data_IF_768944526098
#
_entry.id   IF_768944526098
#
_cell.length_a   1.000
_cell.length_b   1.000
_cell.length_c   1.000
_cell.angle_alpha   90.00
_cell.angle_beta   90.00
_cell.angle_gamma   90.00
#
_symmetry.space_group_name_H-M   'P 1'
#
loop_
_entity.id
_entity.type
_entity.pdbx_description
1 polymer ?
#
# COMPACT_ATOMS: atom_id res chain seq x y z
N UNK A 1 -11.12 -5.24 4.01
CA UNK A 1 -11.40 -3.47 4.08
C UNK A 1 -13.14 -3.00 3.85
N UNK A 2 -12.96 -2.16 3.06
CA UNK A 2 -14.46 -1.16 2.60
C UNK A 2 -15.20 -1.95 1.57
N UNK A 3 -14.62 -2.74 0.96
CA UNK A 3 -15.60 -3.71 0.26
C UNK A 3 -16.18 -4.56 1.12
N UNK A 4 -15.77 -5.59 1.85
CA UNK A 4 -15.88 -6.34 3.01
C UNK A 4 -17.17 -5.61 4.09
N UNK A 5 -16.85 -4.13 4.47
CA UNK A 5 -17.93 -3.81 5.12
C UNK A 5 -18.67 -3.54 4.54
N UNK A 6 -18.84 -3.22 3.32
CA UNK A 6 -20.13 -2.23 2.80
C UNK A 6 -21.14 -4.12 2.44
N UNK A 7 -20.43 -4.76 2.74
CA UNK A 7 -21.40 -6.01 2.43
C UNK A 7 -22.02 -6.56 3.91
N UNK A 8 -21.20 -6.43 4.95
CA UNK A 8 -21.69 -7.09 6.20
C UNK A 8 -22.39 -5.90 6.51
N UNK A 9 -21.92 -4.61 6.84
CA UNK A 9 -22.38 -3.94 7.96
C UNK A 9 -23.38 -3.11 7.40
N UNK A 10 -23.51 -2.47 5.83
CA UNK A 10 -23.99 -1.51 5.00
C UNK A 10 -25.02 -1.82 4.35
N UNK A 11 -25.52 -3.21 4.31
CA UNK A 11 -26.25 -3.45 3.07
C UNK A 11 -25.75 -2.94 1.85
N UNK A 12 -24.71 -2.75 1.03
CA UNK A 12 -24.45 -1.50 -0.14
C UNK A 12 -23.37 -2.90 -1.25
N UNK A 13 -23.92 -2.53 -2.38
CA UNK A 13 -23.01 -2.89 -2.91
C UNK A 13 -21.51 -2.05 -3.54
N UNK A 14 -20.54 -3.04 -2.86
CA UNK A 14 -19.30 -2.35 -2.93
C UNK A 14 -19.07 -1.79 -4.50
N UNK A 15 -19.32 -2.15 -5.82
CA UNK A 15 -18.84 -1.43 -6.87
C UNK A 15 -20.06 -0.21 -7.07
N UNK A 16 -21.17 -0.36 -6.33
CA UNK A 16 -21.39 0.86 -7.10
C UNK A 16 -21.13 2.31 -5.88
N UNK A 17 -21.09 1.78 -4.70
CA UNK A 17 -20.00 2.45 -4.11
C UNK A 17 -18.93 3.15 -4.25
N UNK A 18 -18.26 2.52 -5.32
CA UNK A 18 -16.81 2.61 -5.69
C UNK A 18 -17.51 3.51 -7.35
N UNK A 19 -17.93 3.01 -8.16
CA UNK A 19 -18.35 3.67 -9.15
C UNK A 19 -18.97 5.70 -8.79
N UNK A 20 -20.06 5.58 -7.78
CA UNK A 20 -20.33 6.92 -7.13
C UNK A 20 -19.23 7.88 -6.46
N UNK A 21 -18.34 7.12 -5.78
CA UNK A 21 -17.05 7.84 -5.53
C UNK A 21 -16.42 8.40 -6.93
N UNK A 22 -15.89 7.38 -7.37
CA UNK A 22 -15.25 8.16 -9.13
C UNK A 22 -16.36 9.21 -9.41
N UNK A 23 -17.42 9.14 -9.66
CA UNK A 23 -18.24 9.98 -10.26
C UNK A 23 -18.13 11.11 -9.53
N UNK A 24 -17.95 11.20 -8.05
CA UNK A 24 -17.56 12.78 -7.41
C UNK A 24 -16.30 13.18 -7.65
N UNK A 25 -15.20 12.50 -7.53
CA UNK A 25 -14.02 12.58 -7.81
C UNK A 25 -13.13 12.05 -9.34
N UNK A 26 -13.67 12.95 -10.05
CA UNK A 26 -13.46 12.48 -11.26
C UNK A 26 -11.58 12.69 -11.61
N UNK A 27 -10.94 13.87 -11.30
CA UNK A 27 -10.19 14.23 -11.66
C UNK A 27 -8.78 13.54 -10.29
N UNK A 28 -9.24 12.79 -9.32
CA UNK A 28 -8.60 12.46 -8.21
C UNK A 28 -8.53 11.14 -8.14
N UNK A 29 -7.39 10.55 -8.45
CA UNK A 29 -6.77 9.04 -8.17
C UNK A 29 -7.17 8.06 -6.99
N UNK A 30 -8.04 7.43 -7.36
CA UNK A 30 -8.23 6.20 -6.19
C UNK A 30 -7.53 5.04 -6.11
N UNK A 31 -7.06 5.11 -5.07
CA UNK A 31 -6.47 3.79 -4.39
C UNK A 31 -7.28 3.10 -3.64
N UNK A 32 -6.40 1.39 -3.73
CA UNK A 32 -7.69 0.64 -2.74
C UNK A 32 -5.88 -0.31 -2.69
N UNK A 33 -6.29 -0.40 -1.54
CA UNK A 33 -5.63 -2.07 -0.60
C UNK A 33 -5.59 -3.29 -1.14
N UNK A 34 -4.94 -4.36 -1.24
CA UNK A 34 -5.02 -5.27 -1.57
C UNK A 34 -4.05 -6.33 -0.99
N UNK A 35 -4.93 -7.00 -0.09
CA UNK A 35 -3.67 -8.34 0.09
C UNK A 35 -3.23 -9.79 -0.23
N UNK A 36 -2.14 -8.92 -1.71
CA UNK A 36 -1.75 -9.97 -2.51
C UNK A 36 -3.21 -10.66 -2.92
N UNK A 37 -2.63 -12.73 -2.76
CA UNK A 37 -3.78 -13.61 -3.23
C UNK A 37 -5.00 -13.57 -2.07
N UNK A 38 -4.53 -13.23 -0.98
CA UNK A 38 -5.95 -13.19 0.22
C UNK A 38 -6.71 -11.95 -0.72
N UNK A 39 -6.60 -11.29 -1.46
CA UNK A 39 -7.42 -9.99 -1.68
C UNK A 39 -7.89 -8.92 -0.86
N UNK A 40 -9.04 -8.94 -0.09
CA UNK A 40 -9.56 -8.50 0.87
C UNK A 40 -9.67 -9.36 2.39
N UNK A 41 -9.43 -10.73 2.11
CA UNK A 41 -9.91 -11.21 3.22
C UNK A 41 -8.56 -12.13 3.75
N UNK A 42 -8.81 -13.27 4.53
CA UNK A 42 -7.93 -13.99 5.37
C UNK A 42 -7.87 -15.34 4.36
N UNK A 43 -8.32 -15.77 3.22
CA UNK A 43 -8.25 -16.92 2.25
C UNK A 43 -7.44 -17.06 1.60
N UNK A 44 -6.71 -17.82 0.71
CA UNK A 44 -5.52 -17.51 -0.59
C UNK A 44 -6.71 -18.17 -1.19
N UNK A 45 -6.85 -17.27 -2.27
CA UNK A 45 -7.86 -17.43 -3.80
C UNK A 45 -6.77 -18.00 -4.61
N UNK A 46 -7.79 -18.53 -5.54
CA UNK A 46 -6.69 -18.83 -6.65
C UNK A 46 -6.33 -18.19 -7.77
N UNK A 47 -5.24 -18.11 -8.86
CA UNK A 47 -5.26 -16.56 -9.87
C UNK A 47 -6.04 -16.56 -10.71
N UNK A 48 -7.12 -16.91 -10.95
CA UNK A 48 -8.18 -16.36 -11.97
C UNK A 48 -9.12 -15.66 -10.95
N UNK A 49 -9.28 -15.85 -9.82
CA UNK A 49 -10.38 -14.96 -9.29
C UNK A 49 -9.75 -13.89 -8.09
N UNK A 50 -8.03 -14.02 -8.68
CA UNK A 50 -7.45 -12.52 -7.85
C UNK A 50 -7.25 -11.88 -9.56
N UNK A 51 -7.20 -12.32 -10.65
CA UNK A 51 -7.02 -11.73 -11.80
C UNK A 51 -8.83 -11.06 -11.83
N UNK A 52 -9.93 -11.71 -11.79
CA UNK A 52 -11.29 -11.17 -11.99
C UNK A 52 -11.12 -9.71 -11.19
N UNK A 53 -10.93 -10.57 -9.59
CA UNK A 53 -11.19 -9.35 -8.46
C UNK A 53 -10.33 -7.65 -9.26
N UNK A 54 -8.86 -7.81 -9.83
CA UNK A 54 -8.27 -6.29 -9.63
C UNK A 54 -8.78 -6.31 -11.03
N UNK A 55 -9.04 -6.82 -12.35
CA UNK A 55 -9.96 -6.28 -13.67
C UNK A 55 -11.00 -5.72 -12.93
N UNK A 56 -12.31 -6.02 -11.97
CA UNK A 56 -13.21 -6.29 -11.44
C UNK A 56 -13.02 -4.33 -10.74
N UNK A 57 -12.11 -4.35 -10.20
CA UNK A 57 -11.70 -3.22 -9.30
C UNK A 57 -11.40 -1.95 -10.24
N UNK A 58 -10.46 -2.21 -11.25
CA UNK A 58 -9.87 -1.38 -12.27
C UNK A 58 -11.15 -0.73 -13.19
N UNK A 59 -12.10 -1.84 -13.68
CA UNK A 59 -13.16 -1.45 -14.04
C UNK A 59 -13.99 -0.08 -13.73
N UNK A 60 -14.47 -0.28 -12.30
CA UNK A 60 -15.08 -0.02 -11.60
C UNK A 60 -14.72 1.79 -10.48
N UNK A 61 -13.24 1.94 -11.38
CA UNK A 61 -12.26 2.89 -11.13
C UNK A 61 -10.92 3.31 -10.35
N UNK A 62 -10.59 2.30 -9.85
CA UNK A 62 -9.57 2.06 -9.20
C UNK A 62 -8.12 2.70 -10.71
N UNK A 63 -7.61 3.74 -9.73
CA UNK A 63 -6.44 3.65 -10.84
C UNK A 63 -5.26 3.22 -10.19
N UNK A 64 -5.43 2.89 -9.20
CA UNK A 64 -3.98 2.35 -8.14
C UNK A 64 -4.11 0.94 -6.94
N UNK A 65 -3.52 -0.13 -7.61
CA UNK A 65 -3.79 -1.02 -6.64
C UNK A 65 -2.33 -0.89 -5.79
N UNK A 66 -2.76 -0.80 -4.38
CA UNK A 66 -1.69 -1.13 -3.22
C UNK A 66 -1.22 -2.41 -2.83
N UNK A 67 -0.66 -3.15 -3.14
CA UNK A 67 -0.43 -4.70 -3.17
C UNK A 67 0.18 -4.99 -2.25
N UNK A 68 0.07 -6.00 -1.05
CA UNK A 68 1.08 -6.16 -0.05
C UNK A 68 0.55 -7.74 0.38
N UNK A 69 2.32 -8.19 0.90
CA UNK A 69 1.80 -9.62 1.89
C UNK A 69 2.21 -9.62 2.93
N UNK A 70 1.74 -9.90 3.73
CA UNK A 70 1.80 -9.47 5.28
C UNK A 70 3.25 -9.71 5.72
N UNK A 71 4.16 -11.00 5.47
CA UNK A 71 5.08 -11.54 5.68
C UNK A 71 5.78 -11.26 4.62
N UNK A 72 5.61 -10.36 3.53
CA UNK A 72 6.81 -10.13 2.54
C UNK A 72 6.90 -10.74 1.58
N UNK A 73 6.20 -11.67 1.28
CA UNK A 73 6.23 -12.94 0.55
C UNK A 73 6.18 -12.45 -0.98
N UNK A 74 7.21 -12.27 -2.24
CA UNK A 74 6.49 -11.44 -3.27
C UNK A 74 6.28 -12.57 -3.84
N UNK A 75 5.97 -14.15 -3.74
CA UNK A 75 5.29 -14.56 -5.00
C UNK A 75 3.55 -14.43 -4.88
N UNK A 76 3.19 -14.18 -3.60
CA UNK A 76 2.10 -13.50 -2.96
C UNK A 76 1.50 -12.50 -3.63
N UNK A 77 2.62 -11.99 -4.24
CA UNK A 77 1.71 -10.49 -4.72
C UNK A 77 1.78 -10.26 -6.36
N UNK A 78 3.00 -11.08 -6.98
CA UNK A 78 3.35 -11.30 -8.36
C UNK A 78 1.59 -11.23 -9.33
N UNK A 79 0.52 -12.38 -8.84
CA UNK A 79 -0.51 -12.09 -9.95
C UNK A 79 -1.18 -10.76 -10.11
N UNK A 80 -1.44 -10.80 -8.79
CA UNK A 80 -1.89 -9.10 -8.56
C UNK A 80 -1.17 -7.89 -9.44
N UNK A 81 0.42 -7.90 -9.00
CA UNK A 81 1.00 -6.88 -9.95
C UNK A 81 0.67 -7.26 -10.90
N UNK A 82 0.80 -8.19 -11.99
CA UNK A 82 0.86 -8.56 -13.04
C UNK A 82 -0.50 -7.78 -13.84
N UNK A 83 -1.73 -8.45 -12.94
CA UNK A 83 -3.31 -8.04 -13.51
C UNK A 83 -3.28 -6.60 -13.51
N UNK A 84 -2.63 -6.23 -12.79
CA UNK A 84 -3.07 -5.03 -12.06
C UNK A 84 -2.34 -3.95 -13.65
N UNK A 85 -0.89 -4.15 -14.12
CA UNK A 85 -0.39 -3.61 -15.09
C UNK A 85 -0.89 -3.81 -15.98
N UNK A 86 -1.12 -5.14 -16.49
CA UNK A 86 -2.34 -5.42 -17.86
C UNK A 86 -3.23 -5.02 -17.95
N UNK A 87 -4.19 -4.29 -17.44
CA UNK A 87 -5.49 -3.41 -16.99
C UNK A 87 -4.92 -1.78 -16.91
N UNK A 88 -3.80 -1.62 -17.07
CA UNK A 88 -3.17 -0.24 -17.46
C UNK A 88 -3.65 0.64 -16.08
N UNK A 89 -3.56 -0.16 -15.08
CA UNK A 89 -3.69 0.82 -13.46
C UNK A 89 -2.45 1.09 -13.15
N UNK A 90 -1.79 1.32 -11.81
CA UNK A 90 -0.68 1.22 -11.33
C UNK A 90 -0.50 0.55 -10.31
N UNK A 91 0.40 -0.30 -10.42
CA UNK A 91 0.91 -1.38 -9.55
C UNK A 91 1.57 -0.36 -8.31
N UNK A 92 1.15 -0.36 -7.33
CA UNK A 92 1.98 -0.13 -5.68
C UNK A 92 2.50 -1.18 -4.94
N UNK A 93 4.04 -1.81 -5.08
CA UNK A 93 4.07 -2.66 -4.15
C UNK A 93 4.75 -2.04 -2.75
N UNK A 94 4.28 -3.40 -1.61
CA UNK A 94 3.72 -2.28 -0.71
C UNK A 94 4.71 -3.28 0.60
N UNK A 95 5.95 -2.88 0.99
CA UNK A 95 6.82 -3.49 2.18
C UNK A 95 6.19 -3.25 3.25
N UNK A 96 5.94 -4.76 4.52
CA UNK A 96 5.07 -4.51 5.65
C UNK A 96 6.21 -4.15 6.72
N UNK A 97 6.50 -2.99 7.13
CA UNK A 97 7.90 -2.88 8.00
C UNK A 97 7.24 -3.75 9.28
N UNK A 98 8.44 -3.87 10.14
CA UNK A 98 8.28 -5.06 11.40
C UNK A 98 9.54 -4.86 12.38
N UNK A 99 9.92 -5.09 12.67
CA UNK A 99 10.49 -5.06 13.85
C UNK A 99 11.08 -6.82 14.47
N UNK A 100 12.20 -7.47 13.70
CA UNK A 100 12.58 -8.80 14.49
C UNK A 100 14.12 -9.09 13.81
N UNK A 101 14.66 -9.82 14.03
CA UNK A 101 16.34 -10.11 13.93
C UNK A 101 16.49 -10.18 12.17
N UNK A 102 15.59 -10.62 11.69
CA UNK A 102 15.65 -11.15 10.03
C UNK A 102 15.38 -9.90 9.31
N UNK A 103 14.24 -8.97 9.81
CA UNK A 103 13.93 -7.80 9.29
C UNK A 103 14.55 -6.71 9.48
N UNK A 104 15.81 -6.44 8.78
CA UNK A 104 17.12 -5.39 8.91
C UNK A 104 16.62 -4.44 6.93
N UNK A 105 17.62 -3.12 7.20
CA UNK A 105 18.11 -2.91 6.14
C UNK A 105 18.19 -3.17 5.04
N UNK A 106 19.11 -4.31 4.81
CA UNK A 106 19.76 -5.11 3.57
C UNK A 106 18.75 -5.87 3.28
N UNK A 107 17.36 -7.00 4.24
CA UNK A 107 15.98 -7.33 3.92
C UNK A 107 15.19 -6.47 3.11
N UNK A 108 14.96 -5.40 3.26
CA UNK A 108 14.00 -4.32 2.46
C UNK A 108 14.68 -4.20 1.50
N UNK A 109 15.98 -3.58 1.45
CA UNK A 109 16.24 -3.38 -0.19
C UNK A 109 16.07 -4.36 -1.44
N UNK A 110 16.61 -5.18 -0.51
CA UNK A 110 16.54 -6.48 -1.47
C UNK A 110 14.80 -7.08 -1.94
N UNK A 111 14.08 -6.63 -1.10
CA UNK A 111 12.53 -6.55 -1.51
C UNK A 111 12.12 -5.37 -2.28
N UNK A 112 12.22 -4.33 -1.95
CA UNK A 112 12.28 -3.34 -2.75
C UNK A 112 12.74 -3.56 -4.30
N UNK A 113 13.61 -4.33 -4.36
CA UNK A 113 14.53 -4.60 -5.89
C UNK A 113 13.54 -5.53 -6.33
N UNK A 114 13.05 -6.45 -6.26
CA UNK A 114 12.22 -7.48 -6.27
C UNK A 114 10.98 -6.90 -6.78
N UNK A 115 10.39 -5.81 -6.49
CA UNK A 115 9.06 -5.33 -6.55
C UNK A 115 9.55 -4.60 -7.64
N UNK A 116 10.48 -4.00 -7.78
CA UNK A 116 11.03 -3.20 -9.54
C UNK A 116 11.01 -3.83 -10.31
N UNK A 117 11.83 -5.45 -9.91
CA UNK A 117 11.61 -6.57 -11.25
C UNK A 117 10.89 -6.77 -11.80
N UNK A 118 9.47 -6.77 -10.62
CA UNK A 118 7.92 -7.35 -10.75
C UNK A 118 7.15 -6.28 -11.72
N UNK A 119 7.68 -4.60 -11.66
CA UNK A 119 7.15 -3.76 -12.67
C UNK A 119 6.22 -2.67 -12.04
N UNK A 120 6.20 -2.66 -10.26
CA UNK A 120 5.85 -2.00 -9.60
C UNK A 120 6.48 -0.66 -9.89
N UNK A 121 5.29 0.35 -9.86
CA UNK A 121 5.59 1.46 -10.85
C UNK A 121 5.67 2.66 -9.43
N UNK A 122 5.37 2.15 -7.90
CA UNK A 122 5.93 2.87 -6.60
C UNK A 122 6.24 1.71 -5.47
N UNK A 123 6.82 2.17 -4.68
CA UNK A 123 7.30 0.59 -3.56
C UNK A 123 6.61 1.80 -2.37
N UNK A 124 5.63 1.55 -1.81
CA UNK A 124 5.34 1.99 -0.34
C UNK A 124 6.10 1.03 0.90
N UNK A 125 6.35 1.82 1.76
CA UNK A 125 7.02 1.40 3.24
C UNK A 125 6.11 1.39 4.03
N UNK A 126 5.11 -0.06 4.31
CA UNK A 126 3.80 0.13 5.33
C UNK A 126 4.61 -0.08 6.74
N UNK A 127 4.15 0.76 7.64
CA UNK A 127 3.69 0.55 8.97
C UNK A 127 2.70 1.02 9.63
N UNK A 128 2.20 -0.04 9.82
CA UNK A 128 0.82 -0.33 10.46
C UNK A 128 0.96 -0.32 11.56
N UNK A 129 1.75 -0.86 12.33
CA UNK A 129 1.86 -0.76 13.62
C UNK A 129 2.39 0.77 14.68
N UNK A 130 2.60 1.90 13.79
CA UNK A 130 3.49 2.99 13.84
C UNK A 130 5.08 2.92 14.94
N UNK A 131 5.82 1.86 14.20
CA UNK A 131 6.41 1.73 15.11
C UNK A 131 7.86 1.94 14.23
N UNK A 132 7.36 2.54 13.65
CA UNK A 132 8.58 2.88 12.33
C UNK A 132 9.54 4.60 13.24
N UNK A 133 10.69 4.57 13.95
CA UNK A 133 11.23 5.53 14.32
C UNK A 133 11.83 6.39 13.99
N UNK A 134 11.25 7.72 13.76
CA UNK A 134 11.99 9.18 13.00
C UNK A 134 13.41 8.56 12.21
N UNK A 135 14.14 8.17 12.88
CA UNK A 135 15.63 7.94 12.65
C UNK A 135 15.64 6.70 11.69
N UNK A 136 15.26 5.81 11.70
CA UNK A 136 14.91 4.73 11.20
C UNK A 136 14.29 4.70 10.03
N UNK A 137 13.41 5.96 9.59
CA UNK A 137 12.46 6.22 8.76
C UNK A 137 13.47 7.24 7.62
N UNK A 138 14.19 7.87 8.35
CA UNK A 138 14.96 8.78 7.49
C UNK A 138 16.28 7.35 7.00
N UNK A 139 17.07 6.66 7.30
CA UNK A 139 17.89 5.51 7.18
C UNK A 139 17.28 4.86 5.91
N UNK A 140 15.77 4.11 6.13
CA UNK A 140 15.15 3.07 4.98
C UNK A 140 15.45 4.05 4.11
N UNK A 141 14.52 5.09 3.64
CA UNK A 141 14.18 5.95 3.01
C UNK A 141 15.58 6.14 2.01
N UNK A 142 16.43 6.57 2.62
CA UNK A 142 17.76 7.33 2.03
C UNK A 142 18.09 5.91 1.40
N UNK A 143 18.27 4.58 2.19
CA UNK A 143 18.91 3.60 1.52
C UNK A 143 18.14 3.28 0.60
N UNK A 144 16.77 3.20 0.03
CA UNK A 144 15.77 2.97 -0.86
C UNK A 144 16.15 3.85 -2.37
N UNK A 145 16.05 4.87 -1.79
CA UNK A 145 16.63 5.85 -2.92
C UNK A 145 17.53 5.71 -3.52
N UNK A 146 19.02 5.20 -2.51
CA UNK A 146 20.31 5.14 -3.65
C UNK A 146 19.98 3.25 -4.21
N UNK A 147 19.21 2.69 -3.92
CA UNK A 147 19.35 1.49 -4.67
C UNK A 147 17.95 0.73 -5.47
N UNK A 148 17.21 1.67 -5.38
CA UNK A 148 15.42 1.86 -6.40
C UNK A 148 15.46 2.93 -7.08
N UNK A 149 14.99 3.13 -8.65
CA UNK A 149 14.71 4.25 -9.14
C UNK A 149 13.07 4.44 -8.77
N UNK A 150 12.34 3.50 -8.41
CA UNK A 150 11.06 3.20 -8.11
C UNK A 150 10.34 4.35 -7.25
N UNK A 151 9.70 5.13 -7.21
CA UNK A 151 9.08 6.09 -6.44
C UNK A 151 8.94 5.31 -5.23
N UNK A 152 9.00 6.22 -3.86
CA UNK A 152 8.71 5.81 -2.25
C UNK A 152 7.98 6.79 -1.84
N UNK A 153 7.05 5.73 -1.31
CA UNK A 153 5.93 6.04 -0.42
C UNK A 153 6.26 5.60 0.97
N UNK A 154 5.93 6.84 1.82
CA UNK A 154 5.48 6.41 3.58
C UNK A 154 4.36 6.07 3.87
N UNK A 155 4.00 5.29 4.33
CA UNK A 155 2.26 5.49 5.02
C UNK A 155 3.27 4.51 6.14
N UNK A 156 2.36 5.34 7.42
CA UNK A 156 2.64 4.87 8.98
C UNK A 156 0.95 5.33 9.96
N UNK A 157 1.23 4.83 10.96
CA UNK A 157 0.14 4.93 11.70
C UNK A 157 0.73 5.66 13.26
N UNK A 158 -0.40 6.58 13.30
CA UNK A 158 0.28 7.10 14.85
C UNK A 158 -0.24 6.81 16.01
N UNK A 159 -0.13 5.39 15.97
CA UNK A 159 -0.49 4.47 17.10
C UNK A 159 0.54 5.05 18.37
N UNK A 160 1.84 5.57 18.59
CA UNK A 160 2.93 5.56 18.95
C UNK A 160 3.73 6.71 19.47
N UNK A 161 2.27 7.34 18.80
CA UNK A 161 2.59 9.40 18.71
C UNK A 161 3.91 9.86 17.79
N UNK A 162 4.12 9.11 16.92
CA UNK A 162 5.64 9.45 16.69
C UNK A 162 5.32 9.78 14.82
N UNK A 163 4.17 9.53 14.23
CA UNK A 163 3.85 9.72 12.87
C UNK A 163 4.30 10.80 12.50
N UNK A 164 3.98 12.17 13.08
CA UNK A 164 4.44 13.60 12.46
C UNK A 164 6.06 13.42 12.31
N UNK A 165 6.82 13.22 13.29
CA UNK A 165 8.39 13.06 12.86
C UNK A 165 8.45 12.22 12.17
N UNK A 166 8.29 10.85 12.00
CA UNK A 166 8.63 9.71 11.33
C UNK A 166 8.31 10.37 9.76
N UNK A 167 7.30 10.90 9.22
CA UNK A 167 7.09 11.49 8.10
C UNK A 167 7.69 12.27 7.73
N UNK A 168 8.12 13.20 8.64
CA UNK A 168 9.34 14.90 8.49
C UNK A 168 10.64 14.27 8.19
N UNK A 169 11.02 13.39 9.03
CA UNK A 169 12.56 12.82 8.41
C UNK A 169 12.37 11.97 6.95
N UNK A 170 11.52 11.05 6.71
CA UNK A 170 11.30 10.30 5.32
C UNK A 170 11.21 11.42 4.16
N UNK A 171 10.83 12.64 4.76
CA UNK A 171 10.72 13.91 3.56
C UNK A 171 11.93 13.69 3.49
N UNK A 172 12.58 14.52 4.54
CA UNK A 172 14.36 14.87 4.64
C UNK A 172 15.12 14.05 3.97
N UNK A 173 14.79 12.85 4.19
CA UNK A 173 15.74 11.38 3.45
C UNK A 173 15.03 11.13 1.87
N UNK A 174 14.10 12.08 1.09
CA UNK A 174 13.84 12.49 -0.19
C UNK A 174 12.54 11.02 -0.10
N UNK A 175 11.88 10.73 0.62
CA UNK A 175 10.47 10.08 0.13
C UNK A 175 9.62 10.99 -0.92
N UNK A 176 9.16 10.67 -1.73
CA UNK A 176 8.52 11.19 -3.00
C UNK A 176 6.85 11.57 -2.59
N UNK A 177 6.35 10.80 -1.52
CA UNK A 177 4.96 10.56 -1.08
C UNK A 177 4.51 9.96 0.50
N UNK A 178 3.91 10.94 0.94
CA UNK A 178 3.43 10.59 2.00
C UNK A 178 1.86 10.18 2.43
N UNK A 179 1.39 9.11 3.10
CA UNK A 179 -0.26 9.11 3.25
C UNK A 179 -0.23 9.84 4.37
N UNK A 180 -1.22 10.69 4.45
CA UNK A 180 -1.82 11.39 5.42
C UNK A 180 -3.72 10.99 5.63
N UNK A 181 -3.72 11.61 7.03
CA UNK A 181 -5.68 11.73 6.81
C UNK A 181 -6.63 12.96 6.77
N UNK A 182 -7.20 13.41 6.15
CA UNK A 182 -7.97 14.83 6.56
C UNK A 182 -8.22 14.68 8.41
N UNK A 183 -8.41 15.69 8.97
CA UNK A 183 -7.72 15.85 10.52
C UNK A 183 -8.82 15.54 11.21
N UNK A 184 -9.86 15.58 10.79
CA UNK A 184 -11.24 14.68 11.45
C UNK A 184 -11.10 12.96 11.79
N UNK A 185 -10.13 12.47 10.79
CA UNK A 185 -9.89 10.95 10.40
C UNK A 185 -8.60 10.87 11.33
N UNK A 186 -7.93 11.60 11.37
CA UNK A 186 -6.37 11.44 11.53
C UNK A 186 -5.77 11.07 13.30
N UNK A 187 -4.74 10.42 13.34
CA UNK A 187 -4.05 9.91 14.56
C UNK A 187 -4.64 8.91 15.43
N UNK A 188 -3.52 8.60 16.63
CA UNK A 188 -4.22 7.52 17.12
C UNK A 188 -3.60 6.42 16.11
N UNK A 189 -4.68 5.45 15.71
CA UNK A 189 -4.54 4.15 15.18
C UNK A 189 -4.87 4.63 13.80
N UNK A 190 -4.87 5.64 12.83
CA UNK A 190 -4.68 6.57 12.01
C UNK A 190 -3.44 6.87 11.52
N UNK A 191 -3.69 7.46 10.03
CA UNK A 191 -2.12 8.09 9.94
C UNK A 191 -2.35 9.66 10.27
N UNK A 192 -1.35 10.38 10.67
CA UNK A 192 -0.83 12.12 10.86
C UNK A 192 -2.14 12.54 9.63
N UNK A 193 -2.15 13.65 10.64
CA UNK A 193 -3.05 14.65 9.52
C UNK A 193 -2.83 15.60 8.49
#
# INVERSE_FOLDING_TARGET
ATFDSCLRYLDEDPWERLRKIRAKCPNTKLQMLLRGQNLLGYHHYPDDVVRMFVKKSIENGIDIIRIFDALNDVRNIEVAVDETLKNGAIASGAICYTQSPIHNLESYIKLAKQMEELGCQTICIKDMAGILGPKEAYDMVKALKENVKTPIILHTHCTTGLGMLTLQKAVEAGCDVIDTAISSFSGGTSQAP
#
